data_IF_097789578391
#
_entry.id   IF_097789578391
#
_cell.length_a   1.000
_cell.length_b   1.000
_cell.length_c   1.000
_cell.angle_alpha   90.00
_cell.angle_beta   90.00
_cell.angle_gamma   90.00
#
_symmetry.space_group_name_H-M   'P 1'
#
loop_
_entity.id
_entity.type
_entity.pdbx_description
1 polymer ?
#
# COMPACT_ATOMS: atom_id res chain seq x y z
N UNK A 1 -4.35 -22.28 -22.17
CA UNK A 1 -5.83 -22.18 -23.06
C UNK A 1 -6.04 -21.03 -22.59
N UNK A 2 -6.84 -20.05 -23.48
CA UNK A 2 -7.27 -18.42 -23.06
C UNK A 2 -7.82 -18.33 -21.85
N UNK A 3 -7.73 -17.74 -21.33
CA UNK A 3 -7.94 -17.17 -19.96
C UNK A 3 -9.68 -17.26 -19.82
N UNK A 4 -10.40 -17.01 -20.82
CA UNK A 4 -12.15 -17.46 -20.61
C UNK A 4 -12.65 -18.68 -20.58
N UNK A 5 -11.95 -19.29 -22.13
CA UNK A 5 -11.76 -20.56 -22.25
C UNK A 5 -12.05 -21.74 -20.76
N UNK A 6 -10.77 -20.86 -20.35
CA UNK A 6 -10.35 -21.60 -18.72
C UNK A 6 -11.12 -21.75 -18.05
N UNK A 7 -11.46 -20.23 -17.77
CA UNK A 7 -12.33 -19.94 -16.27
C UNK A 7 -13.65 -20.54 -16.87
N UNK A 8 -14.30 -20.38 -18.10
CA UNK A 8 -16.14 -20.99 -18.29
C UNK A 8 -15.66 -22.64 -17.51
N UNK A 9 -14.65 -23.15 -18.37
CA UNK A 9 -14.49 -24.44 -18.16
C UNK A 9 -14.65 -24.75 -16.49
N UNK A 10 -13.61 -24.38 -15.92
CA UNK A 10 -13.44 -24.08 -14.84
C UNK A 10 -15.20 -24.00 -14.18
N UNK A 11 -15.92 -22.77 -13.91
CA UNK A 11 -16.96 -22.52 -13.81
C UNK A 11 -18.18 -23.51 -13.94
N UNK A 12 -17.70 -24.63 -15.27
CA UNK A 12 -18.61 -25.54 -15.65
C UNK A 12 -18.39 -26.65 -14.39
N UNK A 13 -17.16 -27.17 -14.14
CA UNK A 13 -16.61 -27.91 -13.55
C UNK A 13 -17.10 -28.03 -12.38
N UNK A 14 -16.83 -26.72 -11.35
CA UNK A 14 -17.11 -26.58 -10.60
C UNK A 14 -18.99 -26.65 -9.81
N UNK A 15 -19.17 -25.83 -10.76
CA UNK A 15 -20.51 -26.42 -10.51
C UNK A 15 -21.38 -27.47 -10.35
N UNK A 16 -20.87 -28.34 -11.16
CA UNK A 16 -21.00 -29.51 -11.29
C UNK A 16 -20.84 -30.99 -9.99
N UNK A 17 -20.04 -30.24 -9.72
CA UNK A 17 -19.75 -30.56 -8.12
C UNK A 17 -20.16 -30.21 -6.91
N UNK A 18 -20.04 -28.79 -6.98
CA UNK A 18 -21.70 -27.93 -5.87
C UNK A 18 -22.70 -28.75 -5.96
N UNK A 19 -23.26 -29.31 -7.14
CA UNK A 19 -24.90 -29.82 -7.11
C UNK A 19 -24.73 -31.27 -6.57
N UNK A 20 -23.66 -32.41 -7.35
CA UNK A 20 -22.91 -33.49 -6.53
C UNK A 20 -23.15 -33.38 -5.30
N UNK A 21 -22.36 -32.68 -4.23
CA UNK A 21 -22.61 -32.53 -2.79
C UNK A 21 -24.44 -32.03 -2.74
N UNK A 22 -25.25 -32.10 -3.21
CA UNK A 22 -26.07 -31.17 -3.22
C UNK A 22 -26.66 -30.04 -2.07
N UNK A 23 -25.84 -29.59 -2.50
CA UNK A 23 -26.01 -28.17 -2.29
C UNK A 23 -27.10 -27.25 -2.95
N UNK A 24 -28.08 -26.48 -1.90
CA UNK A 24 -28.69 -25.62 -2.49
C UNK A 24 -28.45 -24.20 -2.53
N UNK A 25 -28.24 -23.70 -3.88
CA UNK A 25 -28.18 -22.55 -4.03
C UNK A 25 -28.76 -22.27 -4.76
N UNK A 26 -29.02 -20.83 -4.93
CA UNK A 26 -30.22 -20.53 -6.30
C UNK A 26 -29.33 -19.79 -7.47
N UNK A 27 -29.09 -20.64 -8.29
CA UNK A 27 -28.46 -20.49 -9.74
C UNK A 27 -28.75 -19.21 -10.56
N UNK A 28 -30.59 -18.68 -10.32
CA UNK A 28 -31.29 -17.48 -10.89
C UNK A 28 -30.09 -16.36 -10.38
N UNK A 29 -29.33 -16.13 -8.95
CA UNK A 29 -28.30 -15.64 -8.72
C UNK A 29 -26.94 -15.65 -9.27
N UNK A 30 -26.54 -16.34 -9.67
CA UNK A 30 -25.25 -17.12 -10.38
C UNK A 30 -24.58 -15.73 -10.86
N UNK A 31 -23.47 -15.46 -10.88
CA UNK A 31 -22.78 -13.96 -10.92
C UNK A 31 -20.83 -14.62 -11.49
N UNK A 32 -20.78 -14.31 -12.30
CA UNK A 32 -19.52 -14.60 -13.40
C UNK A 32 -19.00 -13.15 -13.54
N UNK A 33 -17.48 -12.29 -12.56
CA UNK A 33 -17.23 -11.49 -12.30
C UNK A 33 -16.57 -10.90 -13.96
N UNK A 34 -15.94 -11.75 -14.59
CA UNK A 34 -15.17 -11.95 -15.60
C UNK A 34 -16.39 -11.42 -17.04
N UNK A 35 -17.71 -11.49 -17.10
CA UNK A 35 -18.59 -11.91 -17.90
C UNK A 35 -19.78 -10.03 -18.16
N UNK A 36 -19.31 -9.54 -19.44
CA UNK A 36 -19.71 -7.89 -19.64
C UNK A 36 -20.87 -7.59 -19.25
N UNK A 37 -22.09 -8.63 -18.70
CA UNK A 37 -22.72 -8.29 -18.32
C UNK A 37 -22.86 -7.49 -16.16
N UNK A 38 -21.54 -8.32 -15.78
CA UNK A 38 -21.40 -7.73 -14.26
C UNK A 38 -20.39 -6.60 -14.84
N UNK A 39 -19.35 -6.78 -14.95
CA UNK A 39 -17.73 -5.34 -15.61
C UNK A 39 -18.31 -4.50 -15.82
N UNK A 40 -19.80 -4.53 -16.50
CA UNK A 40 -20.27 -3.04 -16.64
C UNK A 40 -20.83 -2.38 -15.76
N UNK A 41 -20.62 -2.64 -14.48
CA UNK A 41 -21.49 -1.95 -13.34
C UNK A 41 -20.11 -1.66 -12.81
N UNK A 42 -19.19 -2.39 -12.83
CA UNK A 42 -18.04 -2.32 -12.11
C UNK A 42 -17.06 -1.16 -12.94
N UNK A 43 -17.15 -0.78 -14.18
CA UNK A 43 -17.12 0.59 -14.97
C UNK A 43 -17.50 1.58 -14.86
N UNK A 44 -18.90 1.10 -14.64
CA UNK A 44 -20.13 2.33 -14.05
C UNK A 44 -19.55 2.68 -12.32
N UNK A 45 -19.54 1.81 -11.34
CA UNK A 45 -18.76 2.44 -9.78
C UNK A 45 -17.85 3.47 -10.39
N UNK A 46 -16.41 2.60 -11.02
CA UNK A 46 -15.11 3.34 -11.59
C UNK A 46 -15.48 4.43 -11.56
N UNK A 47 -16.54 5.01 -12.86
CA UNK A 47 -16.60 6.34 -12.73
C UNK A 47 -17.34 7.45 -12.33
N UNK A 48 -18.42 7.06 -11.11
CA UNK A 48 -19.12 7.35 -10.22
C UNK A 48 -18.11 7.86 -8.92
N UNK A 49 -16.84 7.34 -8.60
CA UNK A 49 -15.71 7.29 -7.97
C UNK A 49 -14.84 8.67 -8.35
N UNK A 50 -14.73 8.48 -9.95
CA UNK A 50 -13.72 9.14 -10.73
C UNK A 50 -14.76 11.01 -10.58
N UNK A 51 -15.72 11.13 -10.93
CA UNK A 51 -16.63 12.06 -10.69
C UNK A 51 -16.81 12.33 -9.34
N UNK A 52 -16.93 11.77 -8.25
CA UNK A 52 -16.55 12.01 -7.22
C UNK A 52 -15.21 12.23 -6.25
N UNK A 53 -14.18 12.46 -6.86
CA UNK A 53 -13.04 12.54 -7.02
C UNK A 53 -12.65 11.48 -6.19
N UNK A 54 -13.42 10.53 -5.83
CA UNK A 54 -12.29 9.48 -4.84
C UNK A 54 -11.78 8.50 -5.95
N UNK A 55 -11.85 8.39 -6.91
CA UNK A 55 -10.93 7.91 -7.43
C UNK A 55 -9.98 8.33 -8.74
N UNK A 56 -8.61 8.51 -8.45
CA UNK A 56 -7.38 9.21 -9.26
C UNK A 56 -6.18 8.21 -9.27
N UNK A 57 -5.45 9.84 -10.53
CA UNK A 57 -3.85 9.02 -10.93
C UNK A 57 -3.34 9.83 -9.71
N UNK A 58 -1.85 9.48 -9.52
CA UNK A 58 -0.95 9.64 -9.36
C UNK A 58 0.33 8.75 -9.34
N UNK A 59 1.84 9.51 -9.48
CA UNK A 59 2.65 8.93 -9.68
C UNK A 59 2.88 8.40 -8.03
N UNK A 60 3.83 6.97 -7.84
CA UNK A 60 3.63 6.44 -6.89
C UNK A 60 4.65 5.36 -6.77
N UNK A 61 5.32 4.89 -6.39
CA UNK A 61 6.27 3.92 -5.87
C UNK A 61 5.42 2.92 -5.59
N UNK A 62 4.92 1.82 -6.49
CA UNK A 62 4.12 0.81 -6.24
C UNK A 62 4.76 -1.07 -5.66
N UNK A 63 4.44 -1.61 -5.59
CA UNK A 63 4.74 -2.82 -5.62
C UNK A 63 4.34 -3.30 -7.05
N UNK A 64 5.30 -4.32 -7.34
CA UNK A 64 5.50 -4.89 -8.48
C UNK A 64 5.76 -6.22 -8.55
N UNK A 65 5.40 -7.03 -8.98
CA UNK A 65 5.65 -8.65 -9.47
C UNK A 65 6.24 -8.89 -10.82
N UNK A 66 7.65 -9.20 -10.62
CA UNK A 66 8.86 -9.30 -11.83
C UNK A 66 8.08 -10.62 -12.82
N UNK A 67 7.39 -11.73 -11.85
CA UNK A 67 7.08 -13.15 -12.86
C UNK A 67 5.67 -12.54 -13.17
N UNK A 68 4.57 -11.75 -12.08
CA UNK A 68 3.18 -11.48 -12.77
C UNK A 68 3.37 -10.62 -13.62
N UNK A 69 4.07 -9.51 -13.95
CA UNK A 69 4.86 -8.21 -14.30
C UNK A 69 3.52 -7.59 -14.55
N UNK A 70 2.56 -7.27 -13.30
CA UNK A 70 1.86 -6.34 -12.77
C UNK A 70 2.26 -5.72 -11.14
N UNK A 71 1.04 -4.60 -11.07
CA UNK A 71 1.48 -3.69 -10.20
C UNK A 71 0.40 -4.76 -8.88
N UNK A 72 0.70 -4.66 -7.63
CA UNK A 72 0.59 -5.18 -6.17
C UNK A 72 -0.27 -3.75 -5.36
N UNK A 73 -1.76 -4.76 -4.89
CA UNK A 73 -2.08 -3.78 -3.52
C UNK A 73 -0.89 -4.20 -2.46
N UNK A 74 -1.19 -2.90 -1.41
CA UNK A 74 -0.15 -3.61 0.16
C UNK A 74 -1.01 -5.04 0.56
N UNK A 75 -1.76 -5.09 0.05
CA UNK A 75 -2.61 -6.54 0.60
C UNK A 75 -2.10 -7.85 -0.01
N UNK A 76 -1.64 -7.48 -1.35
CA UNK A 76 -1.49 -8.42 -1.53
C UNK A 76 0.26 -8.95 -1.77
N UNK A 77 0.91 -8.22 -1.20
CA UNK A 77 1.87 -8.51 -0.33
C UNK A 77 2.32 -8.80 0.84
N UNK A 78 3.14 -10.29 1.35
CA UNK A 78 2.92 -10.67 2.49
C UNK A 78 3.97 -9.91 3.13
N UNK A 79 4.07 -10.73 4.42
CA UNK A 79 5.05 -10.27 5.44
C UNK A 79 6.79 -10.78 5.47
N UNK A 80 6.56 -11.46 4.22
CA UNK A 80 7.95 -11.81 3.59
C UNK A 80 8.36 -10.67 2.34
N UNK A 81 7.45 -10.17 2.10
CA UNK A 81 7.38 -9.00 0.99
C UNK A 81 7.27 -9.85 -0.04
N UNK A 82 6.65 -11.22 -0.55
CA UNK A 82 6.81 -11.73 -1.52
C UNK A 82 5.16 -11.54 -1.95
N UNK A 83 4.53 -11.56 -3.24
CA UNK A 83 3.86 -11.60 -4.41
C UNK A 83 3.23 -13.37 -3.60
N UNK A 84 1.07 -12.81 -2.99
CA UNK A 84 1.05 -13.98 -2.03
C UNK A 84 0.24 -14.86 -3.48
N UNK A 85 0.81 -14.77 -4.72
CA UNK A 85 0.52 -15.37 -5.95
C UNK A 85 1.61 -16.36 -6.56
N UNK A 86 2.58 -15.61 -6.82
CA UNK A 86 3.48 -15.96 -7.37
C UNK A 86 4.89 -16.58 -6.46
N UNK A 87 4.82 -16.01 -4.99
CA UNK A 87 6.10 -16.10 -4.40
C UNK A 87 7.42 -15.07 -4.53
N UNK A 88 7.27 -14.82 -5.60
CA UNK A 88 8.19 -13.41 -6.25
C UNK A 88 8.55 -12.49 -5.09
N UNK A 89 9.90 -11.81 -4.92
CA UNK A 89 10.27 -11.08 -3.82
C UNK A 89 9.68 -10.19 -4.96
N UNK A 90 8.78 -8.76 -4.08
CA UNK A 90 8.07 -7.88 -5.00
C UNK A 90 9.38 -6.75 -5.10
N UNK A 91 9.43 -5.94 -6.00
CA UNK A 91 10.35 -4.96 -6.80
C UNK A 91 9.36 -3.65 -6.10
N UNK A 92 9.91 -2.05 -6.23
CA UNK A 92 9.40 -1.22 -6.45
C UNK A 92 9.82 -0.24 -7.19
N UNK A 93 8.51 -0.46 -8.38
CA UNK A 93 8.37 1.12 -9.65
C UNK A 93 7.92 2.08 -9.29
N UNK A 94 8.40 2.92 -10.10
CA UNK A 94 7.59 4.51 -10.04
C UNK A 94 6.90 4.04 -11.41
N UNK A 95 5.36 4.20 -11.22
CA UNK A 95 4.52 4.37 -11.70
C UNK A 95 3.13 5.38 -11.89
N UNK A 96 2.31 5.97 -12.94
CA UNK A 96 1.78 6.45 -13.06
C UNK A 96 0.05 5.44 -12.70
N UNK A 97 -0.34 5.60 -11.88
CA UNK A 97 -1.01 4.33 -11.24
C UNK A 97 -2.37 5.33 -10.76
N UNK A 98 -4.08 4.21 -10.92
CA UNK A 98 -5.30 4.60 -10.34
C UNK A 98 -5.01 4.55 -8.77
N UNK A 99 -5.51 4.81 -8.38
CA UNK A 99 -5.79 4.74 -6.71
C UNK A 99 -7.59 5.02 -6.22
N UNK A 100 -8.11 4.69 -4.99
CA UNK A 100 -9.44 5.31 -4.29
C UNK A 100 -9.11 5.57 -3.16
N UNK A 101 -9.68 6.48 -2.82
CA UNK A 101 -8.96 7.35 -1.62
C UNK A 101 -10.04 6.87 -0.26
N UNK A 102 -9.91 5.46 -0.36
CA UNK A 102 -10.12 4.78 0.67
C UNK A 102 -9.99 5.54 2.21
N UNK A 103 -8.48 6.11 2.58
CA UNK A 103 -8.37 6.71 3.40
C UNK A 103 -8.97 8.29 3.62
N UNK A 104 -10.28 8.73 3.01
CA UNK A 104 -11.20 9.77 3.31
C UNK A 104 -12.27 9.21 4.18
N UNK A 105 -12.10 7.55 4.16
CA UNK A 105 -13.10 6.47 5.01
C UNK A 105 -12.78 6.10 5.82
N UNK A 106 -11.03 6.37 6.24
CA UNK A 106 -10.55 5.62 7.28
C UNK A 106 -11.13 5.41 8.66
N UNK A 107 -12.07 6.98 9.36
CA UNK A 107 -12.50 7.16 10.28
C UNK A 107 -13.63 6.64 10.05
N UNK A 108 -14.73 6.64 9.53
CA UNK A 108 -15.67 6.29 9.70
C UNK A 108 -15.76 4.37 9.96
N UNK A 109 -14.71 3.87 8.28
CA UNK A 109 -14.31 2.75 8.41
C UNK A 109 -13.99 1.84 10.15
N UNK A 110 -13.14 2.60 11.03
CA UNK A 110 -12.36 2.50 12.54
C UNK A 110 -13.97 2.59 13.34
N UNK A 111 -14.53 3.58 13.02
CA UNK A 111 -15.56 3.71 13.81
C UNK A 111 -16.62 2.93 13.91
N UNK A 112 -17.11 2.57 12.85
CA UNK A 112 -18.45 1.88 12.58
C UNK A 112 -18.06 0.12 13.06
N UNK A 113 -16.36 -0.18 13.09
CA UNK A 113 -16.28 -1.60 13.98
C UNK A 113 -17.13 -1.70 14.58
N UNK A 114 -17.46 -0.75 16.05
CA UNK A 114 -18.41 -1.24 16.91
C UNK A 114 -19.56 -1.44 16.93
N UNK A 115 -20.20 -1.06 15.51
CA UNK A 115 -21.49 -1.27 15.04
C UNK A 115 -21.80 -2.84 14.73
N UNK A 116 -20.60 -3.71 14.58
CA UNK A 116 -20.39 -4.92 13.68
C UNK A 116 -20.54 -6.02 15.23
N UNK A 117 -22.03 -5.66 15.92
CA UNK A 117 -22.21 -6.82 16.81
C UNK A 117 -21.88 -8.58 16.66
N UNK A 118 -21.96 -8.43 15.33
CA UNK A 118 -21.70 -9.51 14.46
C UNK A 118 -20.53 -10.58 14.42
N UNK A 119 -19.73 -9.45 13.99
CA UNK A 119 -18.28 -9.71 13.98
C UNK A 119 -17.61 -10.31 15.13
N UNK A 120 -16.69 -11.04 14.72
CA UNK A 120 -15.66 -11.69 15.52
C UNK A 120 -14.64 -10.67 15.70
N UNK A 121 -14.38 -10.93 17.33
CA UNK A 121 -13.51 -9.37 17.60
C UNK A 121 -11.91 -9.37 17.21
N UNK A 122 -11.42 -10.16 16.58
CA UNK A 122 -10.24 -10.72 16.27
C UNK A 122 -10.06 -10.09 15.18
N UNK A 123 -11.26 -10.20 13.73
CA UNK A 123 -11.45 -9.74 12.82
C UNK A 123 -11.73 -7.93 12.77
N UNK A 124 -12.01 -7.30 13.76
CA UNK A 124 -12.01 -6.15 14.35
C UNK A 124 -11.03 -5.51 14.41
N UNK A 125 -10.21 -6.46 15.50
CA UNK A 125 -8.73 -5.89 16.07
C UNK A 125 -7.92 -5.93 15.00
N UNK A 126 -7.95 -6.75 13.69
CA UNK A 126 -7.20 -6.78 12.67
C UNK A 126 -7.30 -5.71 11.89
N UNK A 127 -8.93 -5.19 11.33
CA UNK A 127 -9.04 -3.95 10.73
C UNK A 127 -8.48 -2.87 11.66
N UNK A 128 -9.02 -2.40 12.65
CA UNK A 128 -8.48 -1.62 13.74
C UNK A 128 -6.73 -1.16 13.63
N UNK A 129 -6.04 -2.51 13.37
CA UNK A 129 -4.46 -2.29 13.47
C UNK A 129 -4.15 -1.85 12.28
N UNK A 130 -4.57 -2.82 10.56
CA UNK A 130 -4.28 -2.21 9.45
C UNK A 130 -4.69 -0.89 9.13
N UNK A 131 -5.68 -0.40 9.66
CA UNK A 131 -6.72 1.27 9.38
C UNK A 131 -5.31 2.12 9.86
N UNK A 132 -4.69 1.36 11.70
CA UNK A 132 -3.76 2.35 12.13
C UNK A 132 -3.61 3.68 12.85
N UNK A 133 -4.96 4.62 12.90
CA UNK A 133 -5.40 5.24 13.29
C UNK A 133 -4.26 6.09 14.61
N UNK A 134 -3.62 7.14 14.38
CA UNK A 134 -2.32 7.92 14.81
C UNK A 134 -2.90 9.25 15.14
N UNK A 135 -2.81 9.74 16.36
CA UNK A 135 -2.56 11.15 16.26
C UNK A 135 -1.23 11.95 16.11
N UNK A 136 -1.03 12.95 16.18
CA UNK A 136 0.24 13.38 16.37
C UNK A 136 0.02 15.03 15.79
N UNK A 137 1.53 15.33 15.79
CA UNK A 137 1.47 17.00 15.25
C UNK A 137 2.39 16.94 13.95
N UNK A 138 2.21 17.79 13.35
CA UNK A 138 3.40 18.22 12.29
C UNK A 138 4.09 19.36 13.17
N UNK A 139 5.73 18.62 12.82
CA UNK A 139 6.51 19.83 13.39
C UNK A 139 7.45 20.25 12.34
N UNK A 140 7.56 21.40 12.03
CA UNK A 140 8.72 22.09 11.18
C UNK A 140 9.94 22.85 11.67
N UNK A 141 11.18 22.04 11.11
CA UNK A 141 12.09 22.83 11.84
C UNK A 141 13.01 23.15 10.30
N UNK A 142 13.92 24.64 10.96
CA UNK A 142 14.45 25.22 10.03
C UNK A 142 15.45 25.10 9.73
N UNK A 143 15.75 24.99 8.31
CA UNK A 143 17.60 25.12 7.82
C UNK A 143 18.59 26.29 7.68
N UNK A 144 19.13 25.48 8.37
CA UNK A 144 20.05 26.85 8.69
C UNK A 144 20.67 27.21 7.32
N UNK A 145 20.93 28.54 6.71
CA UNK A 145 20.74 29.12 5.41
C UNK A 145 19.86 29.06 4.31
N UNK A 146 19.12 28.37 4.59
CA UNK A 146 18.25 28.05 3.29
C UNK A 146 16.35 28.30 3.77
N UNK A 147 15.53 28.68 2.80
CA UNK A 147 14.16 29.15 3.23
C UNK A 147 13.28 28.16 3.43
N UNK A 148 13.39 26.69 3.33
CA UNK A 148 12.97 25.63 3.72
C UNK A 148 13.03 25.10 4.38
N UNK A 149 12.03 24.92 5.04
CA UNK A 149 12.27 23.64 6.62
C UNK A 149 11.79 22.29 6.26
N UNK A 150 12.23 21.39 6.73
CA UNK A 150 11.91 19.99 7.19
C UNK A 150 10.50 19.75 8.17
N UNK A 151 9.52 18.94 7.56
CA UNK A 151 8.19 19.23 8.12
C UNK A 151 8.38 17.38 8.70
N UNK A 152 8.45 17.55 9.81
CA UNK A 152 8.34 15.68 10.57
C UNK A 152 6.77 15.71 10.90
N UNK A 153 6.50 14.58 11.10
CA UNK A 153 5.11 14.15 11.70
C UNK A 153 5.82 13.10 12.56
N UNK A 154 4.99 13.37 13.98
CA UNK A 154 4.91 12.72 14.98
C UNK A 154 4.03 12.68 16.32
N UNK A 155 3.72 11.32 16.82
CA UNK A 155 2.78 10.74 17.47
C UNK A 155 3.00 11.03 18.82
N UNK A 156 4.31 11.86 19.01
CA UNK A 156 4.92 11.80 20.45
C UNK A 156 5.79 13.41 20.27
N UNK A 157 4.46 14.54 20.18
CA UNK A 157 4.70 16.41 20.07
C UNK A 157 5.75 16.27 21.44
N UNK A 158 5.10 15.39 22.91
CA UNK A 158 6.00 16.08 24.28
C UNK A 158 7.19 15.87 24.00
N UNK A 159 7.93 15.00 22.81
CA UNK A 159 9.36 14.56 23.09
C UNK A 159 10.07 15.75 21.92
N UNK A 160 9.63 16.47 21.54
CA UNK A 160 10.31 17.90 20.99
C UNK A 160 11.45 18.15 21.61
N UNK A 161 11.11 18.73 22.72
CA UNK A 161 12.64 19.14 23.40
C UNK A 161 13.52 18.62 23.57
N UNK A 162 13.66 17.31 23.19
CA UNK A 162 14.52 16.23 23.40
C UNK A 162 15.07 15.52 22.08
N UNK A 163 14.39 16.67 20.48
CA UNK A 163 15.03 16.19 19.46
C UNK A 163 16.89 16.79 19.24
N UNK A 164 17.54 15.98 19.32
CA UNK A 164 19.27 15.68 18.75
C UNK A 164 19.16 15.79 17.51
N UNK A 165 18.51 14.93 16.75
CA UNK A 165 18.85 15.13 15.27
C UNK A 165 17.38 14.90 14.33
N UNK A 166 17.54 15.48 13.15
CA UNK A 166 16.52 14.88 12.44
C UNK A 166 16.81 13.89 10.94
N UNK A 167 16.60 13.10 10.71
CA UNK A 167 16.12 11.92 9.60
C UNK A 167 15.45 12.09 8.79
N UNK A 168 16.05 12.09 7.39
CA UNK A 168 15.37 12.18 6.24
C UNK A 168 15.47 11.34 5.17
N UNK A 169 14.30 10.11 4.64
CA UNK A 169 14.46 9.13 3.85
C UNK A 169 15.43 9.23 2.74
N UNK A 170 16.25 8.80 2.14
CA UNK A 170 17.17 8.50 1.08
C UNK A 170 16.45 9.19 0.05
N UNK A 171 15.03 9.19 -0.22
CA UNK A 171 14.50 9.62 -1.54
C UNK A 171 13.87 10.42 -1.33
N UNK A 172 13.93 11.56 0.13
CA UNK A 172 13.65 13.12 0.48
C UNK A 172 13.87 13.66 -0.56
N UNK A 173 13.41 14.84 -1.16
CA UNK A 173 14.02 15.89 -2.13
C UNK A 173 14.61 16.53 -1.20
N UNK A 174 14.55 16.79 -0.02
CA UNK A 174 15.67 17.95 0.31
C UNK A 174 16.92 17.07 0.37
N UNK A 175 17.23 16.01 0.48
CA UNK A 175 18.14 14.68 0.80
C UNK A 175 19.38 15.69 0.28
N UNK A 176 19.31 15.84 -1.11
CA UNK A 176 20.31 16.81 -2.09
C UNK A 176 20.15 17.89 -1.56
N UNK A 177 19.19 18.67 -0.95
CA UNK A 177 19.55 19.90 -0.90
C UNK A 177 20.44 20.60 0.40
N UNK A 178 20.26 19.34 1.53
CA UNK A 178 20.92 19.73 2.55
C UNK A 178 22.23 18.76 2.54
N UNK A 179 22.63 18.18 1.27
CA UNK A 179 24.19 17.22 1.67
C UNK A 179 25.24 18.38 1.42
N UNK A 180 26.03 18.73 2.21
CA UNK A 180 26.81 18.89 2.29
C UNK A 180 28.15 18.57 1.15
N UNK A 181 29.12 20.03 0.70
CA UNK A 181 29.85 19.15 -1.13
C UNK A 181 30.57 17.54 -0.34
N UNK A 182 31.41 17.74 0.58
CA UNK A 182 32.04 16.54 1.26
C UNK A 182 31.57 15.58 0.88
N UNK A 183 30.20 15.27 1.65
CA UNK A 183 29.59 14.36 1.59
C UNK A 183 28.56 13.89 0.25
N UNK A 184 28.79 14.19 -0.73
CA UNK A 184 28.34 14.38 -1.97
C UNK A 184 27.81 12.90 -2.24
N UNK A 185 29.29 12.25 -2.72
CA UNK A 185 29.50 10.87 -3.29
C UNK A 185 28.93 9.99 -2.40
N UNK A 186 29.59 10.14 -0.91
CA UNK A 186 28.33 9.13 0.19
C UNK A 186 27.57 9.18 0.24
N UNK A 187 26.83 10.23 0.00
CA UNK A 187 25.32 10.02 -0.14
C UNK A 187 24.83 9.31 -1.13
N UNK A 188 24.65 10.01 -2.60
CA UNK A 188 24.32 9.57 -3.27
C UNK A 188 24.83 7.74 -3.57
N UNK A 189 25.82 7.66 -2.73
CA UNK A 189 25.79 5.93 -3.23
C UNK A 189 25.12 5.27 -2.06
N UNK A 190 24.97 5.87 -0.54
CA UNK A 190 24.13 4.96 -0.07
C UNK A 190 22.68 5.25 -0.96
N UNK A 191 22.28 6.36 -0.72
CA UNK A 191 21.03 6.38 -2.00
C UNK A 191 20.79 5.16 -2.78
N UNK A 192 21.78 5.45 -3.55
CA UNK A 192 21.76 4.10 -4.31
C UNK A 192 21.31 3.06 -4.29
N UNK A 193 22.21 2.59 -2.71
CA UNK A 193 22.35 1.47 -2.48
C UNK A 193 21.07 0.96 -1.70
N UNK A 194 20.31 1.92 -0.77
CA UNK A 194 19.06 1.82 -0.15
C UNK A 194 18.02 1.87 -1.16
N UNK A 195 17.86 2.58 -2.61
CA UNK A 195 16.64 2.24 -3.30
C UNK A 195 16.15 0.84 -4.16
N UNK A 196 18.21 0.21 -3.81
CA UNK A 196 17.71 -0.93 -4.38
C UNK A 196 17.32 -2.37 -3.41
N UNK A 197 17.32 -1.82 -2.15
CA UNK A 197 16.69 -2.64 -0.80
C UNK A 197 15.26 -2.32 -1.10
N UNK A 198 14.33 -4.07 -0.04
CA UNK A 198 12.90 -4.25 -0.72
C UNK A 198 12.88 -3.13 0.87
N UNK A 199 11.09 -2.82 1.42
CA UNK A 199 11.48 -2.53 2.53
C UNK A 199 11.17 -3.00 3.43
N UNK A 200 10.91 -4.61 3.74
CA UNK A 200 11.57 -5.61 4.54
C UNK A 200 13.05 -5.81 4.76
N UNK A 201 13.47 -5.41 4.13
CA UNK A 201 15.42 -4.73 4.29
C UNK A 201 15.21 -3.85 4.93
N UNK A 202 14.73 -3.04 4.57
CA UNK A 202 14.76 -1.39 5.32
C UNK A 202 14.09 -1.12 6.56
N UNK A 203 13.02 -2.11 7.10
CA UNK A 203 12.44 -2.17 8.14
C UNK A 203 12.88 -3.46 9.17
N UNK A 204 13.48 -4.03 8.79
CA UNK A 204 14.57 -5.56 9.59
C UNK A 204 15.19 -4.86 10.86
N UNK A 205 14.54 -5.48 11.56
CA UNK A 205 14.92 -4.71 12.95
C UNK A 205 16.44 -5.57 13.40
N UNK A 206 16.71 -6.72 12.72
CA UNK A 206 18.34 -7.32 12.77
C UNK A 206 19.46 -6.72 12.07
N UNK A 207 19.00 -6.06 11.33
CA UNK A 207 19.82 -5.09 10.43
C UNK A 207 20.44 -3.97 11.29
N UNK A 208 22.35 -4.07 11.01
CA UNK A 208 23.29 -2.76 11.35
C UNK A 208 22.47 -1.36 11.24
N UNK A 209 22.15 -0.66 12.24
CA UNK A 209 21.63 0.81 11.73
C UNK A 209 22.74 1.85 10.79
N UNK A 210 22.24 2.34 10.18
CA UNK A 210 23.19 2.28 9.41
C UNK A 210 22.50 4.53 8.67
N UNK A 211 23.55 5.30 8.48
CA UNK A 211 23.10 6.59 8.17
C UNK A 211 24.52 7.22 7.84
N UNK A 212 24.10 8.42 7.03
CA UNK A 212 25.24 9.41 6.25
C UNK A 212 25.26 10.87 7.13
N UNK A 213 25.75 11.58 7.78
CA UNK A 213 25.43 13.25 8.13
C UNK A 213 25.55 13.46 7.01
N UNK A 214 24.67 14.56 6.67
CA UNK A 214 24.70 15.51 5.96
C UNK A 214 25.03 16.92 6.19
#
# INVERSE_FOLDING_TARGET
>A
VPPAKWTYQNITQMRQQLQRLGLSLDWECEVATCSPDYYKWTQWIFLQFLEAGLAYQREAAVNWDPIDQTVLANEQVDNEGRSWRSGAIVERKLLRQWFFKITDYAEELLNDLDKLTGWPERVKLMQANWIGKSTGAYLEFPIVGLDEKIAVYTTRPDTVYGVSYVVLAPEHPLTQVVTTSDQKAAVAAFIKEVSNQSELERTAEDKPKRGIPT
#
